data_IF_296170539417
#
_entry.id   IF_296170539417
#
_cell.length_a   1.000
_cell.length_b   1.000
_cell.length_c   1.000
_cell.angle_alpha   90.00
_cell.angle_beta   90.00
_cell.angle_gamma   90.00
#
_symmetry.space_group_name_H-M   'P 1'
#
loop_
_entity.id
_entity.type
_entity.pdbx_description
1 polymer ?
#
# COMPACT_ATOMS: atom_id res chain seq x y z
N UNK A 1 -45.77 -23.42 -60.14
CA UNK A 1 -46.81 -24.28 -60.35
C UNK A 1 -46.81 -25.28 -59.05
N UNK A 2 -47.75 -25.07 -58.19
CA UNK A 2 -48.58 -26.03 -57.24
C UNK A 2 -47.91 -25.68 -55.87
N UNK A 3 -48.24 -26.05 -54.85
CA UNK A 3 -48.93 -25.31 -54.08
C UNK A 3 -48.81 -25.50 -52.44
N UNK A 4 -49.51 -24.67 -52.02
CA UNK A 4 -50.16 -24.95 -50.45
C UNK A 4 -49.30 -25.12 -49.53
N UNK A 5 -49.16 -25.25 -47.82
CA UNK A 5 -50.57 -24.95 -47.04
C UNK A 5 -50.15 -23.79 -46.05
N UNK A 6 -51.21 -22.96 -45.28
CA UNK A 6 -51.51 -22.39 -44.00
C UNK A 6 -52.14 -23.72 -43.05
N UNK A 7 -51.81 -23.97 -41.88
CA UNK A 7 -52.96 -24.71 -40.91
C UNK A 7 -52.08 -25.28 -39.81
N UNK A 8 -52.08 -23.82 -38.74
CA UNK A 8 -52.92 -23.47 -38.12
C UNK A 8 -52.89 -24.52 -36.73
N UNK A 9 -52.87 -24.34 -35.36
CA UNK A 9 -53.27 -24.56 -33.93
C UNK A 9 -52.50 -25.18 -33.21
N UNK A 10 -51.72 -24.54 -32.31
CA UNK A 10 -52.26 -24.73 -31.34
C UNK A 10 -51.64 -25.83 -30.12
N UNK A 11 -50.80 -25.32 -28.93
CA UNK A 11 -51.28 -25.52 -27.68
C UNK A 11 -49.76 -24.93 -26.70
N UNK A 12 -50.02 -24.68 -25.56
CA UNK A 12 -49.58 -24.65 -24.15
C UNK A 12 -48.56 -23.46 -24.01
N UNK A 13 -48.85 -21.87 -24.11
CA UNK A 13 -48.43 -21.31 -22.79
C UNK A 13 -47.83 -21.90 -21.73
N UNK A 14 -46.21 -22.03 -21.33
CA UNK A 14 -46.31 -22.25 -20.05
C UNK A 14 -45.81 -21.38 -19.03
N UNK A 15 -46.76 -21.25 -18.13
CA UNK A 15 -46.18 -20.55 -17.13
C UNK A 15 -44.43 -19.90 -16.96
N UNK A 16 -44.16 -18.54 -17.17
CA UNK A 16 -42.90 -18.17 -16.03
C UNK A 16 -43.59 -16.89 -15.80
N UNK A 17 -44.53 -16.79 -14.75
CA UNK A 17 -44.90 -16.05 -13.46
C UNK A 17 -43.80 -15.94 -12.91
N UNK A 18 -42.65 -15.32 -13.27
CA UNK A 18 -41.68 -15.08 -11.87
C UNK A 18 -42.40 -13.45 -11.10
N UNK A 19 -42.61 -14.23 -10.09
CA UNK A 19 -42.77 -13.90 -8.48
C UNK A 19 -42.18 -12.80 -8.13
N UNK A 20 -42.45 -11.46 -8.25
CA UNK A 20 -41.58 -9.88 -8.10
C UNK A 20 -42.53 -9.76 -6.73
N UNK A 21 -41.54 -11.04 -5.72
CA UNK A 21 -41.76 -10.05 -4.17
C UNK A 21 -40.68 -9.02 -3.94
N UNK A 22 -41.45 -7.90 -4.06
CA UNK A 22 -41.12 -6.84 -3.27
C UNK A 22 -40.99 -6.93 -1.83
N UNK A 23 -39.53 -7.69 -1.57
CA UNK A 23 -38.68 -7.36 -0.22
C UNK A 23 -38.69 -5.90 0.06
N UNK A 24 -39.34 -5.00 0.61
CA UNK A 24 -39.31 -4.16 1.08
C UNK A 24 -38.81 -4.24 2.41
N UNK A 25 -37.42 -4.54 2.51
CA UNK A 25 -36.37 -4.63 3.77
C UNK A 25 -36.55 -3.37 4.38
N UNK A 26 -37.55 -2.97 5.28
CA UNK A 26 -37.01 -2.16 6.53
C UNK A 26 -36.04 -2.25 7.01
N UNK A 27 -35.32 -1.40 6.94
CA UNK A 27 -33.48 -1.16 7.58
C UNK A 27 -34.07 -0.48 8.68
N UNK A 28 -34.51 -0.96 9.59
CA UNK A 28 -35.08 -0.54 11.38
C UNK A 28 -33.35 -1.14 11.16
N UNK A 29 -32.51 -0.30 11.62
CA UNK A 29 -31.30 -0.96 12.68
C UNK A 29 -31.58 -1.43 14.05
N UNK A 30 -31.51 -2.93 14.30
CA UNK A 30 -31.98 -2.98 15.87
C UNK A 30 -31.01 -2.52 16.07
N UNK A 31 -31.78 -1.67 17.42
CA UNK A 31 -30.65 -1.31 18.47
C UNK A 31 -30.59 -2.53 19.58
N UNK A 32 -29.36 -2.67 19.98
CA UNK A 32 -29.02 -4.71 20.44
C UNK A 32 -29.28 -3.65 21.83
N UNK A 33 -30.73 -4.51 22.52
CA UNK A 33 -31.01 -4.10 23.89
C UNK A 33 -30.43 -5.32 24.68
N UNK A 34 -28.93 -4.60 25.18
CA UNK A 34 -28.67 -5.20 26.51
C UNK A 34 -28.67 -4.46 27.42
N UNK A 35 -28.41 -4.52 28.70
CA UNK A 35 -28.47 -3.73 30.01
C UNK A 35 -28.11 -2.01 29.65
N UNK A 36 -28.88 -1.37 29.76
CA UNK A 36 -28.33 0.06 29.49
C UNK A 36 -27.50 0.54 30.60
N UNK A 37 -25.85 0.40 30.57
CA UNK A 37 -25.16 0.63 30.76
C UNK A 37 -25.14 2.56 31.11
N UNK A 38 -24.85 2.89 32.55
CA UNK A 38 -24.87 4.25 33.21
C UNK A 38 -23.92 5.15 31.25
N UNK A 39 -24.37 6.17 31.17
CA UNK A 39 -22.83 7.05 30.08
C UNK A 39 -22.41 7.02 30.72
N UNK A 40 -22.18 7.42 32.39
CA UNK A 40 -21.05 8.24 33.02
C UNK A 40 -19.85 6.90 33.20
N UNK A 41 -19.66 6.41 32.01
CA UNK A 41 -18.43 5.24 31.96
C UNK A 41 -17.84 5.35 30.54
N UNK A 42 -16.51 5.17 30.21
CA UNK A 42 -15.74 4.99 28.83
C UNK A 42 -16.96 4.14 28.30
N UNK A 43 -17.30 2.70 28.51
CA UNK A 43 -18.24 2.13 27.84
C UNK A 43 -19.53 2.24 27.59
N UNK A 44 -20.17 2.62 28.63
CA UNK A 44 -21.60 3.32 28.66
C UNK A 44 -21.62 4.23 27.35
N UNK A 45 -20.23 5.55 27.43
CA UNK A 45 -20.48 6.65 26.59
C UNK A 45 -20.45 5.69 25.07
N UNK A 46 -19.21 4.77 25.03
CA UNK A 46 -19.12 4.57 23.50
C UNK A 46 -20.01 3.13 23.02
N UNK A 47 -20.65 2.71 24.25
CA UNK A 47 -22.14 1.99 23.27
C UNK A 47 -22.88 2.88 23.21
N UNK A 48 -23.18 3.71 23.48
CA UNK A 48 -24.57 4.70 23.76
C UNK A 48 -24.12 5.20 21.89
N UNK A 49 -24.73 5.18 21.30
CA UNK A 49 -25.30 5.66 19.41
C UNK A 49 -25.38 7.11 19.53
N UNK A 50 -27.06 7.64 20.48
CA UNK A 50 -27.09 8.55 20.85
C UNK A 50 -26.42 9.72 21.24
N UNK A 51 -26.01 9.31 22.30
CA UNK A 51 -24.76 10.13 23.37
C UNK A 51 -23.64 10.55 22.85
N UNK A 52 -22.79 9.66 21.86
CA UNK A 52 -21.93 10.39 20.97
C UNK A 52 -22.75 10.80 19.94
N UNK A 53 -23.72 11.12 19.14
CA UNK A 53 -24.23 12.22 18.53
C UNK A 53 -24.48 13.39 19.19
N UNK A 54 -24.60 13.16 20.50
CA UNK A 54 -24.79 14.53 21.36
C UNK A 54 -24.23 15.24 21.62
N UNK A 55 -22.80 15.06 21.70
CA UNK A 55 -21.38 14.98 22.48
C UNK A 55 -20.07 15.10 21.49
N UNK A 56 -20.21 14.37 20.34
CA UNK A 56 -19.43 14.53 19.50
C UNK A 56 -19.01 16.25 19.26
N UNK A 57 -17.38 16.23 18.54
CA UNK A 57 -17.15 17.99 17.96
C UNK A 57 -16.67 17.31 16.41
N UNK A 58 -17.71 18.29 15.86
CA UNK A 58 -17.24 17.97 14.33
C UNK A 58 -16.04 17.96 13.74
N UNK A 59 -15.78 17.09 12.53
CA UNK A 59 -14.52 16.89 12.41
C UNK A 59 -13.83 18.37 11.31
N UNK A 60 -12.69 18.68 12.26
CA UNK A 60 -12.21 19.62 11.76
C UNK A 60 -10.87 19.03 10.88
N UNK A 61 -10.48 17.66 11.13
CA UNK A 61 -9.84 17.40 10.12
C UNK A 61 -9.43 16.58 8.12
N UNK A 62 -8.68 17.97 8.15
CA UNK A 62 -8.52 17.37 6.13
C UNK A 62 -7.88 16.41 6.63
N UNK A 63 -8.65 15.29 5.80
CA UNK A 63 -7.91 13.97 5.48
C UNK A 63 -7.43 14.21 4.16
N UNK A 64 -6.37 14.77 4.06
CA UNK A 64 -6.16 14.79 2.48
C UNK A 64 -6.17 13.16 2.17
N UNK A 65 -6.45 13.39 0.35
CA UNK A 65 -5.95 11.87 -0.15
C UNK A 65 -4.66 11.95 -0.64
N UNK A 66 -4.33 10.80 0.21
CA UNK A 66 -2.98 10.12 -0.20
C UNK A 66 -2.91 9.79 -1.40
N UNK A 67 -1.54 8.91 -1.38
CA UNK A 67 -1.20 8.09 -3.47
C UNK A 67 -2.60 7.11 -3.85
N UNK A 68 -3.92 7.04 -2.56
CA UNK A 68 -4.82 6.01 -2.51
C UNK A 68 -6.22 6.80 -2.89
N UNK A 69 -6.19 8.26 -3.48
CA UNK A 69 -7.41 8.49 -3.34
C UNK A 69 -8.20 9.78 -2.41
N UNK A 70 -8.93 9.78 -2.26
CA UNK A 70 -9.84 10.74 -1.05
C UNK A 70 -9.71 9.54 -0.11
N UNK A 71 -9.81 9.79 1.56
CA UNK A 71 -10.75 9.07 2.29
C UNK A 71 -11.76 8.82 2.81
N UNK A 72 -12.21 7.34 2.90
CA UNK A 72 -13.95 7.53 3.02
C UNK A 72 -14.30 8.78 4.02
N UNK A 73 -15.35 9.17 4.14
CA UNK A 73 -15.99 9.78 5.01
C UNK A 73 -16.93 9.34 6.43
N UNK A 74 -15.94 9.06 7.36
CA UNK A 74 -16.99 8.54 8.40
C UNK A 74 -17.37 10.04 9.63
N UNK A 75 -18.56 10.29 10.59
CA UNK A 75 -18.51 10.95 11.16
C UNK A 75 -17.79 10.46 12.73
N UNK A 76 -17.67 11.70 13.34
CA UNK A 76 -16.48 11.26 14.43
C UNK A 76 -17.61 10.12 15.00
N UNK A 77 -18.50 10.36 15.42
CA UNK A 77 -19.15 9.31 16.61
C UNK A 77 -19.08 7.92 15.69
N UNK A 78 -19.22 7.60 14.72
CA UNK A 78 -18.99 6.62 13.80
C UNK A 78 -17.30 5.97 14.11
N UNK A 79 -16.59 6.96 13.85
CA UNK A 79 -15.45 6.15 14.48
C UNK A 79 -14.19 5.40 15.71
N UNK A 80 -15.97 6.32 16.79
CA UNK A 80 -15.08 5.37 18.22
C UNK A 80 -16.44 4.94 18.69
N UNK A 81 -17.95 4.54 18.00
CA UNK A 81 -18.74 3.77 18.57
C UNK A 81 -18.35 2.32 18.93
N UNK A 82 -18.83 1.72 19.76
CA UNK A 82 -18.10 0.02 19.93
C UNK A 82 -19.95 -0.30 20.16
N UNK A 83 -19.72 -1.12 18.94
CA UNK A 83 -21.19 -1.95 18.79
C UNK A 83 -20.47 -3.53 17.85
N UNK A 84 -21.74 -4.02 17.74
CA UNK A 84 -22.18 -5.40 16.76
C UNK A 84 -20.92 -6.62 17.36
N UNK A 85 -21.04 -7.54 16.43
CA UNK A 85 -19.95 -8.54 16.63
C UNK A 85 -18.43 -8.43 17.20
N UNK A 86 -17.50 -7.46 16.65
CA UNK A 86 -16.48 -7.38 17.28
C UNK A 86 -16.26 -6.80 18.53
N UNK A 87 -17.38 -5.76 19.30
CA UNK A 87 -17.18 -5.76 20.34
C UNK A 87 -17.79 -6.47 21.33
N UNK A 88 -18.83 -7.65 21.32
CA UNK A 88 -18.74 -8.55 21.57
C UNK A 88 -17.69 -9.72 21.95
N UNK A 89 -16.93 -9.74 20.65
CA UNK A 89 -15.82 -10.40 20.69
C UNK A 89 -14.70 -9.37 21.67
N UNK A 90 -14.76 -8.28 21.80
CA UNK A 90 -13.33 -7.34 22.71
C UNK A 90 -14.06 -8.08 23.96
N UNK A 91 -15.53 -7.69 24.68
CA UNK A 91 -15.63 -8.48 25.47
C UNK A 91 -15.64 -9.86 26.64
N UNK A 92 -15.38 -10.94 25.70
CA UNK A 92 -14.71 -11.61 25.54
C UNK A 92 -13.01 -12.11 25.37
N UNK A 93 -12.25 -10.96 25.05
CA UNK A 93 -11.01 -10.69 25.33
C UNK A 93 -10.27 -10.43 26.68
N UNK A 94 -8.47 -11.13 26.77
CA UNK A 94 -7.82 -10.64 27.50
C UNK A 94 -7.57 -9.01 27.70
N UNK A 95 -7.61 -8.47 26.63
CA UNK A 95 -7.65 -6.72 26.29
C UNK A 95 -9.02 -5.91 27.57
N UNK A 96 -10.19 -6.64 27.07
CA UNK A 96 -11.29 -6.05 27.94
C UNK A 96 -11.10 -6.36 28.99
N UNK A 97 -10.29 -7.10 30.21
CA UNK A 97 -10.35 -7.38 31.17
C UNK A 97 -8.99 -5.80 32.22
N UNK A 98 -8.45 -5.57 30.99
CA UNK A 98 -7.34 -4.24 31.36
C UNK A 98 -8.05 -3.25 31.37
N UNK A 99 -9.52 -2.96 31.21
CA UNK A 99 -10.60 -1.80 31.16
C UNK A 99 -9.47 -0.67 30.24
N UNK A 100 -11.16 0.20 30.02
CA UNK A 100 -10.42 1.46 29.08
C UNK A 100 -9.13 2.29 29.67
N UNK A 101 -9.40 2.26 31.19
CA UNK A 101 -8.31 3.59 31.67
C UNK A 101 -6.92 3.11 31.39
N UNK A 102 -6.78 1.61 31.95
CA UNK A 102 -5.91 1.11 31.56
C UNK A 102 -4.76 0.60 30.37
N UNK A 103 -5.45 1.02 29.32
CA UNK A 103 -4.90 1.76 27.93
C UNK A 103 -4.70 2.97 27.72
N UNK A 104 -5.86 3.38 28.35
CA UNK A 104 -6.02 5.03 27.44
C UNK A 104 -6.42 5.76 28.28
N UNK A 105 -5.55 5.50 29.42
CA UNK A 105 -5.94 6.79 31.38
C UNK A 105 -7.17 7.45 30.76
N UNK A 106 -7.14 8.62 31.53
CA UNK A 106 -8.61 9.72 31.55
C UNK A 106 -9.54 9.17 33.09
N UNK A 107 -10.63 9.76 32.74
CA UNK A 107 -11.51 9.32 33.59
C UNK A 107 -12.81 8.53 33.20
N UNK A 108 -13.11 7.42 33.67
CA UNK A 108 -14.32 6.15 33.30
C UNK A 108 -15.22 6.39 34.26
N UNK A 109 -15.66 7.70 35.06
CA UNK A 109 -16.60 7.91 36.07
C UNK A 109 -17.79 8.89 35.96
N UNK A 110 -17.05 9.72 34.19
CA UNK A 110 -18.14 10.74 33.96
C UNK A 110 -18.67 10.72 32.27
N UNK A 111 -19.57 11.16 32.00
CA UNK A 111 -20.40 11.18 30.77
C UNK A 111 -20.26 12.75 30.10
N UNK A 112 -19.22 13.64 30.66
CA UNK A 112 -19.04 14.41 29.98
C UNK A 112 -17.65 14.54 29.42
N UNK A 113 -17.32 14.75 27.90
CA UNK A 113 -16.23 14.41 26.84
C UNK A 113 -14.90 15.13 27.70
N UNK A 114 -15.26 15.88 27.68
CA UNK A 114 -14.17 17.09 28.28
C UNK A 114 -13.31 16.57 29.36
N UNK A 115 -14.18 16.01 30.47
CA UNK A 115 -13.61 15.51 31.95
C UNK A 115 -13.02 13.82 31.51
N UNK A 116 -13.46 13.08 30.68
CA UNK A 116 -13.82 12.14 30.38
C UNK A 116 -11.94 11.83 29.49
N UNK A 117 -11.68 13.08 28.80
CA UNK A 117 -10.82 13.06 28.08
C UNK A 117 -9.53 14.09 28.55
N UNK A 118 -9.73 14.29 29.73
CA UNK A 118 -8.75 15.09 30.47
C UNK A 118 -7.31 14.61 30.61
N UNK A 119 -6.76 15.66 31.26
CA UNK A 119 -5.29 14.95 32.37
C UNK A 119 -4.34 14.30 31.37
N UNK A 120 -4.00 13.47 31.43
CA UNK A 120 -3.13 12.34 30.50
C UNK A 120 -3.84 11.23 29.62
N UNK A 121 -4.98 11.69 29.19
CA UNK A 121 -5.62 10.71 27.92
C UNK A 121 -5.13 10.50 26.92
N UNK A 122 -4.70 8.97 26.17
CA UNK A 122 -4.48 8.79 25.39
C UNK A 122 -4.92 8.29 24.23
N UNK A 123 -5.84 8.62 23.01
CA UNK A 123 -6.52 8.42 21.68
C UNK A 123 -5.71 7.08 21.65
N UNK A 124 -4.88 7.38 21.58
CA UNK A 124 -3.90 5.75 20.66
C UNK A 124 -2.93 5.28 21.13
N UNK A 125 -3.10 4.63 22.12
CA UNK A 125 -2.13 4.01 23.09
C UNK A 125 -1.11 2.85 22.55
N UNK A 126 -1.37 2.88 21.37
CA UNK A 126 0.02 2.42 20.58
C UNK A 126 0.72 2.65 20.09
N UNK A 127 0.79 3.91 19.86
CA UNK A 127 1.88 4.85 19.91
C UNK A 127 3.15 4.54 20.90
N UNK A 128 2.40 4.48 22.30
CA UNK A 128 3.09 4.24 23.34
C UNK A 128 3.35 2.74 23.32
N UNK A 129 3.66 1.97 22.81
CA UNK A 129 3.56 0.30 22.85
C UNK A 129 4.04 0.16 23.53
N UNK A 130 5.46 0.78 24.46
CA UNK A 130 6.61 0.09 25.52
C UNK A 130 5.52 0.01 26.84
N UNK A 131 4.98 0.91 27.00
CA UNK A 131 4.29 1.05 28.06
C UNK A 131 2.68 0.45 27.95
N UNK A 132 1.75 0.23 27.29
CA UNK A 132 1.22 0.04 26.75
C UNK A 132 0.77 -1.47 26.86
N UNK A 133 1.67 -1.97 25.58
CA UNK A 133 1.70 -3.63 25.15
C UNK A 133 2.56 -4.28 25.48
N UNK A 134 3.65 -4.22 26.12
CA UNK A 134 4.88 -4.36 26.46
C UNK A 134 5.34 -5.30 27.57
N UNK A 135 4.41 -5.18 28.71
CA UNK A 135 4.08 -6.42 29.60
C UNK A 135 4.02 -7.45 28.89
N UNK A 136 2.68 -7.26 28.19
CA UNK A 136 2.44 -8.57 27.66
C UNK A 136 3.17 -8.77 26.68
N UNK A 137 3.61 -8.15 25.38
CA UNK A 137 3.72 -8.25 24.18
C UNK A 137 5.40 -7.57 23.85
N UNK A 138 6.28 -7.69 25.13
CA UNK A 138 7.62 -7.11 25.08
C UNK A 138 8.30 -7.48 23.76
N UNK A 139 8.27 -8.81 23.29
CA UNK A 139 9.12 -9.69 22.11
C UNK A 139 9.15 -8.21 21.03
N UNK A 140 7.69 -8.47 20.48
CA UNK A 140 7.07 -7.94 19.56
C UNK A 140 7.15 -6.69 19.42
N UNK A 141 6.68 -6.18 20.65
CA UNK A 141 7.27 -4.32 20.60
C UNK A 141 8.56 -4.01 20.91
N UNK A 142 9.66 -4.98 20.84
CA UNK A 142 11.18 -4.49 20.70
C UNK A 142 11.31 -4.62 19.58
N UNK A 143 11.04 -5.45 18.59
CA UNK A 143 11.03 -5.99 17.20
C UNK A 143 10.71 -4.74 16.12
N UNK A 144 9.21 -4.39 17.00
CA UNK A 144 8.40 -3.68 16.06
C UNK A 144 9.62 -2.38 16.01
N UNK A 145 10.05 -1.78 16.96
CA UNK A 145 10.72 -0.62 16.90
C UNK A 145 11.67 -0.28 15.66
N UNK A 146 12.78 -1.03 14.96
CA UNK A 146 13.24 -1.62 14.33
C UNK A 146 12.69 -1.79 12.91
N UNK A 147 11.66 -1.90 12.80
CA UNK A 147 10.52 -2.23 11.55
C UNK A 147 10.14 -1.10 10.94
N UNK A 148 10.44 -1.35 9.49
CA UNK A 148 10.10 -0.23 8.51
C UNK A 148 8.88 0.65 8.12
N UNK A 149 7.97 -0.45 8.99
CA UNK A 149 6.66 0.26 9.25
C UNK A 149 6.51 0.97 9.92
N UNK A 150 7.67 1.80 10.90
CA UNK A 150 7.75 3.24 11.76
C UNK A 150 8.24 4.21 10.90
N UNK A 151 8.35 3.86 9.31
CA UNK A 151 8.49 5.03 8.76
C UNK A 151 10.24 5.26 8.56
N UNK A 152 10.63 4.97 8.79
CA UNK A 152 12.16 5.06 8.72
C UNK A 152 12.95 5.39 7.46
N UNK A 153 12.72 4.26 6.57
CA UNK A 153 13.08 3.97 5.34
C UNK A 153 12.63 5.00 4.53
N UNK A 154 11.50 6.02 4.71
CA UNK A 154 10.92 7.50 4.03
C UNK A 154 11.82 8.42 4.97
N UNK A 155 11.89 8.40 6.46
CA UNK A 155 12.72 9.82 7.06
C UNK A 155 14.00 9.72 6.12
N UNK A 156 14.57 8.67 6.14
CA UNK A 156 16.26 8.08 5.59
C UNK A 156 16.35 9.31 3.84
N UNK A 157 15.17 8.97 3.41
CA UNK A 157 15.31 9.46 2.12
C UNK A 157 14.87 11.10 2.45
N UNK A 158 14.36 11.41 3.21
CA UNK A 158 14.33 12.96 3.38
C UNK A 158 15.00 13.41 3.56
N UNK A 159 16.21 12.73 4.89
CA UNK A 159 17.17 13.43 5.34
C UNK A 159 18.27 13.65 4.26
N UNK A 160 18.79 12.13 3.62
CA UNK A 160 19.84 12.35 2.96
C UNK A 160 19.54 13.00 1.97
N UNK A 161 18.13 13.56 1.04
CA UNK A 161 18.30 14.22 0.47
C UNK A 161 18.43 16.15 0.79
N UNK A 162 18.28 16.35 1.99
CA UNK A 162 18.36 17.68 2.69
C UNK A 162 19.42 17.52 3.52
N UNK A 163 20.39 16.82 3.13
CA UNK A 163 22.07 16.81 3.51
C UNK A 163 22.76 16.10 4.91
N UNK A 164 21.72 15.08 5.14
CA UNK A 164 21.76 14.96 6.76
C UNK A 164 22.30 13.33 6.33
N UNK A 165 22.74 12.54 7.45
CA UNK A 165 22.96 10.98 7.30
C UNK A 165 22.06 9.87 7.16
N UNK A 166 21.15 10.10 7.84
CA UNK A 166 19.81 8.94 8.30
C UNK A 166 18.90 9.23 8.37
N UNK A 167 18.19 8.58 9.02
CA UNK A 167 16.68 8.66 9.40
C UNK A 167 16.51 8.86 10.81
N UNK A 168 17.92 8.68 11.93
CA UNK A 168 18.21 8.99 13.06
C UNK A 168 18.62 11.09 13.20
N UNK A 169 18.15 11.41 11.85
CA UNK A 169 19.17 12.97 11.87
C UNK A 169 17.59 13.31 11.42
N UNK A 170 16.49 13.02 11.32
CA UNK A 170 15.34 12.97 11.28
C UNK A 170 14.67 14.45 11.84
N UNK A 171 15.31 14.38 13.51
CA UNK A 171 14.72 15.26 14.14
C UNK A 171 15.31 16.65 13.90
N UNK A 172 16.69 16.66 13.25
CA UNK A 172 17.50 17.79 12.68
C UNK A 172 16.81 18.83 11.46
N UNK A 173 16.28 17.76 10.95
CA UNK A 173 15.45 18.82 9.54
C UNK A 173 14.55 20.40 10.50
N UNK A 174 14.33 21.08 9.85
CA UNK A 174 13.53 22.34 10.19
C UNK A 174 12.39 21.62 10.34
N UNK A 175 11.40 22.44 11.25
CA UNK A 175 10.56 22.05 12.03
C UNK A 175 9.35 22.53 11.32
N UNK A 176 9.26 23.08 10.08
CA UNK A 176 7.57 23.12 9.40
C UNK A 176 8.35 22.30 7.85
N UNK A 177 9.35 21.73 7.81
CA UNK A 177 9.52 20.39 7.36
C UNK A 177 8.89 19.47 7.69
N UNK A 178 9.23 19.08 9.02
CA UNK A 178 9.10 18.26 9.72
C UNK A 178 7.24 18.05 10.19
N UNK A 179 6.56 18.59 10.46
CA UNK A 179 5.27 19.22 10.16
C UNK A 179 4.71 18.85 8.62
N UNK A 180 5.23 19.38 7.73
CA UNK A 180 4.91 18.94 6.21
C UNK A 180 4.92 17.44 6.18
N UNK A 181 6.06 16.79 6.69
CA UNK A 181 6.08 15.01 6.29
C UNK A 181 5.28 14.45 7.07
N UNK A 182 5.02 15.10 8.58
CA UNK A 182 3.78 14.43 8.75
C UNK A 182 2.58 14.67 8.98
N UNK A 183 2.27 15.58 7.98
CA UNK A 183 1.05 15.84 7.14
C UNK A 183 0.52 15.10 6.06
N UNK A 184 1.74 15.17 5.55
CA UNK A 184 1.20 14.38 3.83
C UNK A 184 2.32 13.11 4.00
N UNK A 185 3.52 12.82 4.29
CA UNK A 185 3.92 11.40 4.42
C UNK A 185 3.57 10.11 5.74
N UNK A 186 3.97 10.73 6.78
CA UNK A 186 3.40 9.69 8.35
C UNK A 186 2.21 9.24 8.25
N UNK A 187 1.31 9.87 7.67
CA UNK A 187 -0.06 9.27 7.47
C UNK A 187 -0.29 7.37 7.14
N UNK A 188 0.75 7.01 6.68
CA UNK A 188 1.03 5.83 6.67
C UNK A 188 1.84 4.94 7.08
N UNK A 189 2.48 5.52 8.20
CA UNK A 189 3.19 5.13 9.20
C UNK A 189 2.36 4.26 10.16
N UNK A 190 2.96 3.05 10.30
CA UNK A 190 1.80 2.14 11.59
C UNK A 190 2.76 2.13 13.09
N UNK A 191 1.63 1.99 13.27
CA UNK A 191 1.55 1.48 14.89
C UNK A 191 1.36 -0.17 15.15
N UNK A 192 0.88 -0.46 16.21
CA UNK A 192 0.04 -2.06 16.22
C UNK A 192 -1.35 -1.86 16.28
N UNK A 193 -1.87 -0.39 16.61
CA UNK A 193 -3.33 -0.41 16.80
C UNK A 193 -4.08 0.09 15.12
N UNK A 194 -2.82 0.53 14.20
CA UNK A 194 -2.92 0.76 12.71
C UNK A 194 -3.70 -0.69 11.88
N UNK A 195 -3.10 -1.39 12.18
CA UNK A 195 -3.14 -2.89 11.95
C UNK A 195 -4.25 -3.58 12.32
N UNK A 196 -4.27 -3.75 13.81
CA UNK A 196 -5.14 -4.74 14.76
C UNK A 196 -6.50 -4.20 15.10
N UNK A 197 -6.61 -3.15 15.17
CA UNK A 197 -7.83 -2.37 16.09
C UNK A 197 -8.41 -1.20 15.20
N UNK A 198 -7.89 -0.07 14.34
CA UNK A 198 -8.49 1.01 13.85
C UNK A 198 -8.22 0.67 12.14
N UNK A 199 -9.40 0.92 11.70
CA UNK A 199 -9.03 2.09 10.31
C UNK A 199 -7.89 3.05 10.35
N UNK A 200 -6.47 2.65 9.40
CA UNK A 200 -5.52 4.17 9.78
C UNK A 200 -6.17 5.29 9.00
N UNK A 201 -5.82 6.35 9.12
CA UNK A 201 -6.22 7.52 8.88
C UNK A 201 -6.94 7.65 6.92
N UNK A 202 -5.58 6.93 6.33
CA UNK A 202 -6.02 7.11 4.81
C UNK A 202 -7.36 6.07 4.79
N UNK A 203 -7.66 5.50 5.18
CA UNK A 203 -8.97 4.85 5.10
C UNK A 203 -10.43 5.37 6.39
N UNK A 204 -10.33 6.87 6.26
CA UNK A 204 -10.94 7.25 7.02
C UNK A 204 -11.32 7.22 8.93
N UNK A 205 -10.48 6.18 8.94
CA UNK A 205 -10.23 6.57 10.45
C UNK A 205 -11.49 5.72 11.18
N UNK A 206 -10.98 5.34 12.59
CA UNK A 206 -11.79 4.91 13.28
C UNK A 206 -11.98 3.47 13.77
N UNK A 207 -12.65 2.49 14.25
CA UNK A 207 -12.52 1.55 15.80
C UNK A 207 -12.95 0.16 13.74
N UNK A 208 -11.74 -0.56 13.29
CA UNK A 208 -12.12 -1.57 12.46
C UNK A 208 -13.33 -2.43 12.68
N UNK A 209 -13.38 -2.81 13.91
CA UNK A 209 -14.25 -3.64 14.45
C UNK A 209 -14.97 -3.75 15.56
N UNK A 210 -15.41 -2.80 16.48
CA UNK A 210 -15.93 -2.39 17.81
C UNK A 210 -14.95 -2.47 18.24
N UNK A 211 -13.87 -1.76 18.54
CA UNK A 211 -12.54 -1.99 19.44
C UNK A 211 -11.67 -3.39 19.54
N UNK A 212 -12.44 -4.88 18.86
CA UNK A 212 -11.96 -5.65 18.89
C UNK A 212 -10.47 -5.70 17.93
N UNK A 213 -9.31 -6.46 18.99
CA UNK A 213 -7.93 -6.33 18.61
C UNK A 213 -8.01 -8.02 17.67
N UNK A 214 -7.70 -7.46 16.46
CA UNK A 214 -7.78 -8.32 14.99
C UNK A 214 -6.60 -9.14 15.15
N UNK A 215 -6.01 -9.80 15.29
CA UNK A 215 -4.58 -10.44 15.59
C UNK A 215 -3.99 -10.77 14.13
N UNK A 216 -4.78 -11.14 13.01
CA UNK A 216 -4.83 -11.11 11.61
C UNK A 216 -5.04 -10.09 11.22
N UNK A 217 -4.64 -9.16 10.40
CA UNK A 217 -5.42 -7.79 9.51
C UNK A 217 -5.66 -8.05 8.61
N UNK A 218 -6.81 -7.38 8.21
CA UNK A 218 -8.01 -7.76 6.70
C UNK A 218 -6.44 -6.95 5.49
N UNK A 219 -6.75 -7.60 4.51
CA UNK A 219 -5.60 -7.15 3.64
C UNK A 219 -6.21 -5.91 3.31
N UNK A 220 -7.60 -5.14 2.72
CA UNK A 220 -7.85 -4.23 2.33
C UNK A 220 -7.85 -3.00 3.21
N UNK A 221 -8.87 -3.80 4.12
CA UNK A 221 -8.80 -2.02 5.26
C UNK A 221 -7.56 -2.22 5.99
N UNK A 222 -6.97 -3.22 6.23
CA UNK A 222 -5.09 -2.98 7.23
C UNK A 222 -4.64 -2.40 5.92
N UNK A 223 -3.99 -3.84 4.98
CA UNK A 223 -2.79 -3.20 4.58
C UNK A 223 -2.76 -2.17 3.18
N UNK A 224 -3.83 -2.24 1.97
CA UNK A 224 -3.64 -1.69 0.91
C UNK A 224 -4.72 -0.36 1.27
N UNK A 225 -4.91 0.06 2.41
CA UNK A 225 -5.37 1.56 2.69
C UNK A 225 -3.66 2.26 2.56
N UNK A 226 -3.10 1.45 3.41
CA UNK A 226 -1.41 2.61 3.00
C UNK A 226 -0.79 2.19 2.26
N UNK A 227 -0.82 0.66 1.26
CA UNK A 227 0.07 0.25 0.24
C UNK A 227 -0.89 0.73 -1.07
N UNK A 228 -1.88 1.21 -1.18
CA UNK A 228 -2.86 0.99 -2.13
C UNK A 228 -2.16 1.35 -3.66
N UNK A 229 -1.82 2.19 -4.04
CA UNK A 229 -1.38 2.78 -5.31
C UNK A 229 -0.24 1.32 -6.27
N UNK A 230 0.59 1.58 -4.96
CA UNK A 230 1.82 0.51 -5.49
C UNK A 230 2.07 -1.05 -5.43
N UNK A 231 1.12 -1.13 -4.17
CA UNK A 231 0.72 -2.69 -3.53
C UNK A 231 -0.58 -3.44 -4.17
N UNK A 232 -1.51 -2.89 -3.41
CA UNK A 232 -2.96 -2.95 -3.79
C UNK A 232 -3.55 -3.02 -5.37
N UNK A 233 -3.57 -1.78 -6.03
CA UNK A 233 -4.27 -1.67 -7.10
C UNK A 233 -3.29 -2.61 -8.31
N UNK A 234 -1.99 -2.52 -7.79
CA UNK A 234 -1.55 -3.54 -8.83
C UNK A 234 -1.47 -5.11 -8.58
N UNK A 235 -1.96 -5.48 -7.65
CA UNK A 235 -2.20 -6.64 -6.49
C UNK A 235 -3.39 -7.08 -7.29
N UNK A 236 -4.46 -6.50 -7.34
CA UNK A 236 -5.98 -6.72 -7.30
C UNK A 236 -5.93 -6.39 -9.00
N UNK A 237 -4.88 -5.87 -9.64
CA UNK A 237 -5.65 -5.44 -11.12
C UNK A 237 -6.64 -4.47 -11.00
N UNK A 238 -6.70 -3.33 -10.43
CA UNK A 238 -8.07 -2.16 -10.54
C UNK A 238 -7.45 -1.10 -11.33
N UNK A 239 -6.61 -1.12 -12.51
CA UNK A 239 -6.34 0.28 -13.15
C UNK A 239 -6.65 -0.09 -14.69
N UNK A 240 -7.43 0.41 -15.49
CA UNK A 240 -7.47 0.45 -16.45
C UNK A 240 -6.58 -0.85 -17.57
N UNK A 241 -6.74 -1.79 -17.74
CA UNK A 241 -6.02 -2.64 -18.66
C UNK A 241 -5.15 -3.51 -18.12
N UNK A 242 -5.28 -3.44 -16.76
CA UNK A 242 -4.52 -4.29 -15.46
C UNK A 242 -5.30 -5.41 -15.39
N UNK A 243 -4.34 -6.54 -15.55
CA UNK A 243 -4.58 -8.15 -15.07
C UNK A 243 -4.31 -7.96 -13.62
N UNK A 244 -4.86 -8.28 -12.46
CA UNK A 244 -4.85 -8.95 -11.29
C UNK A 244 -3.78 -9.96 -10.92
N UNK A 245 -2.62 -9.96 -9.95
CA UNK A 245 -1.69 -11.00 -9.53
C UNK A 245 -2.23 -12.47 -9.99
N UNK A 246 -1.69 -12.68 -10.36
CA UNK A 246 -1.44 -14.28 -10.81
C UNK A 246 -1.55 -15.31 -9.42
N UNK A 247 -0.88 -14.48 -8.42
CA UNK A 247 -1.01 -15.34 -7.09
C UNK A 247 -2.04 -14.71 -6.46
N UNK A 248 -2.91 -13.80 -6.89
CA UNK A 248 -4.31 -13.33 -6.22
C UNK A 248 -5.06 -14.19 -6.64
N UNK A 249 -5.22 -14.14 -8.31
CA UNK A 249 -6.56 -14.20 -9.30
C UNK A 249 -6.49 -16.22 -9.03
N UNK A 250 -5.21 -16.45 -9.05
CA UNK A 250 -5.47 -18.34 -9.13
C UNK A 250 -4.99 -18.91 -7.74
N UNK A 251 -4.39 -18.26 -6.78
CA UNK A 251 -4.43 -18.89 -5.65
C UNK A 251 -5.51 -18.48 -4.41
N UNK A 252 -5.84 -17.52 -5.06
CA UNK A 252 -6.53 -16.94 -3.67
C UNK A 252 -5.87 -16.32 -2.47
N UNK A 253 -4.49 -15.82 -2.63
CA UNK A 253 -3.72 -15.56 -1.53
C UNK A 253 -3.61 -13.69 -1.23
N UNK A 254 -3.54 -13.86 0.29
CA UNK A 254 -3.72 -12.54 0.78
C UNK A 254 -2.27 -11.94 0.55
N UNK A 255 -1.75 -10.75 1.51
CA UNK A 255 -0.03 -10.47 1.68
C UNK A 255 0.03 -11.34 2.32
N UNK A 256 -0.04 -11.55 3.60
CA UNK A 256 0.22 -13.07 4.45
C UNK A 256 0.44 -13.76 4.32
N UNK A 257 0.44 -14.56 2.52
CA UNK A 257 0.69 -15.91 2.31
C UNK A 257 1.99 -15.60 1.64
N UNK A 258 2.32 -14.15 1.58
CA UNK A 258 3.70 -13.82 1.08
C UNK A 258 4.89 -13.31 2.32
N UNK A 259 4.17 -12.27 2.83
CA UNK A 259 4.52 -11.22 4.02
C UNK A 259 4.31 -11.92 5.32
N UNK A 260 5.30 -12.68 5.92
CA UNK A 260 4.74 -13.14 7.15
C UNK A 260 4.85 -12.08 8.68
N UNK A 261 4.26 -12.66 9.78
CA UNK A 261 4.09 -11.60 10.78
C UNK A 261 5.46 -11.22 11.01
N UNK A 262 6.20 -11.81 11.46
CA UNK A 262 7.61 -11.73 11.37
C UNK A 262 8.30 -11.10 11.17
N UNK A 263 8.33 -11.02 9.61
CA UNK A 263 8.88 -9.98 8.56
C UNK A 263 8.13 -8.71 8.85
N UNK A 264 7.21 -8.68 8.71
CA UNK A 264 6.12 -7.28 8.83
C UNK A 264 6.26 -6.49 10.50
N UNK A 265 6.78 -7.19 11.46
CA UNK A 265 7.25 -6.75 12.90
C UNK A 265 8.42 -6.32 12.73
N UNK A 266 9.32 -6.97 11.72
CA UNK A 266 10.53 -6.76 12.12
C UNK A 266 11.31 -7.56 12.89
N UNK A 267 13.15 -7.75 13.10
CA UNK A 267 13.09 -9.02 13.86
C UNK A 267 14.26 -7.90 14.98
N UNK A 268 13.95 -6.90 15.58
CA UNK A 268 14.95 -6.34 15.89
C UNK A 268 16.16 -5.73 15.66
N UNK A 269 16.62 -5.73 14.48
CA UNK A 269 17.78 -5.29 13.69
C UNK A 269 16.97 -3.97 12.75
N UNK A 270 17.96 -2.74 12.72
CA UNK A 270 17.00 -1.92 11.73
C UNK A 270 17.69 -1.95 10.45
N UNK A 271 17.27 -1.47 9.51
CA UNK A 271 17.74 -1.58 8.57
C UNK A 271 17.47 -0.07 7.73
N UNK A 272 18.31 0.20 7.11
CA UNK A 272 18.43 1.41 6.02
C UNK A 272 17.38 1.52 5.04
N UNK A 273 16.86 0.23 4.48
CA UNK A 273 16.04 0.31 2.96
C UNK A 273 15.25 -1.01 2.83
N UNK A 274 14.03 -1.22 2.45
CA UNK A 274 13.00 -2.36 2.80
C UNK A 274 13.88 -3.56 2.24
N UNK A 275 14.51 -3.35 0.76
CA UNK A 275 15.01 -4.12 0.01
C UNK A 275 16.28 -5.30 1.35
N UNK A 276 17.28 -4.14 1.99
CA UNK A 276 18.36 -4.76 2.62
C UNK A 276 17.62 -5.29 3.97
N UNK A 277 16.17 -5.87 3.84
CA UNK A 277 15.78 -6.82 5.16
C UNK A 277 15.63 -8.18 4.50
N UNK A 278 16.64 -9.08 5.36
CA UNK A 278 16.75 -10.47 5.15
C UNK A 278 15.60 -11.23 4.54
N UNK A 279 14.47 -10.93 5.56
CA UNK A 279 13.30 -12.11 5.90
C UNK A 279 12.33 -11.63 4.50
N UNK A 280 12.37 -11.02 3.64
CA UNK A 280 11.55 -10.51 3.03
C UNK A 280 11.38 -11.64 1.63
N UNK A 281 9.87 -11.77 1.49
CA UNK A 281 9.39 -12.98 0.37
C UNK A 281 10.26 -12.96 -0.95
N UNK A 282 10.98 -14.38 -1.19
CA UNK A 282 11.60 -14.28 -2.95
C UNK A 282 10.94 -15.17 -3.68
N UNK A 283 10.91 -15.49 -4.75
CA UNK A 283 10.11 -16.20 -5.99
C UNK A 283 10.61 -18.09 -5.48
N UNK A 284 11.87 -17.93 -5.13
CA UNK A 284 12.31 -19.15 -5.04
C UNK A 284 12.29 -19.65 -3.82
N UNK A 285 11.34 -19.04 -2.90
CA UNK A 285 10.98 -19.83 -1.56
C UNK A 285 9.54 -20.47 -1.96
N UNK A 286 9.14 -20.04 -3.19
CA UNK A 286 7.77 -21.07 -3.79
C UNK A 286 8.46 -22.02 -4.94
N UNK A 287 8.96 -21.46 -5.46
CA UNK A 287 9.55 -21.69 -6.75
C UNK A 287 10.54 -22.29 -7.14
N UNK A 288 11.03 -23.87 -6.91
CA UNK A 288 12.15 -24.26 -6.70
C UNK A 288 12.56 -25.11 -8.67
N UNK A 289 13.63 -25.55 -8.83
CA UNK A 289 14.10 -25.96 -10.02
C UNK A 289 13.98 -24.68 -10.98
N UNK A 290 13.70 -23.67 -11.01
CA UNK A 290 13.32 -23.10 -12.31
C UNK A 290 14.34 -22.30 -13.46
N UNK A 291 15.69 -22.23 -12.58
CA UNK A 291 16.68 -21.58 -13.79
C UNK A 291 16.83 -22.19 -14.95
N UNK A 292 16.66 -23.62 -15.26
CA UNK A 292 16.42 -24.45 -16.49
C UNK A 292 15.41 -24.78 -17.19
N UNK A 293 14.34 -24.23 -16.29
CA UNK A 293 12.91 -24.60 -16.81
C UNK A 293 12.22 -24.46 -18.35
N UNK A 294 12.57 -23.03 -18.75
CA UNK A 294 12.83 -23.12 -20.10
C UNK A 294 13.59 -22.16 -20.40
N UNK A 295 13.76 -21.76 -21.95
CA UNK A 295 14.72 -20.98 -22.55
C UNK A 295 14.78 -19.71 -21.74
N UNK A 296 13.78 -18.65 -21.55
CA UNK A 296 13.53 -17.72 -21.08
C UNK A 296 15.10 -17.95 -19.91
N UNK A 297 14.43 -18.76 -19.14
CA UNK A 297 15.36 -18.59 -17.37
C UNK A 297 16.51 -18.96 -18.24
N UNK A 298 16.77 -20.29 -18.93
CA UNK A 298 18.05 -20.84 -18.92
C UNK A 298 18.79 -19.66 -19.41
N UNK A 299 18.47 -18.68 -20.09
CA UNK A 299 18.99 -17.51 -21.00
C UNK A 299 19.87 -16.03 -19.97
N UNK A 300 18.41 -16.29 -18.83
CA UNK A 300 18.38 -14.64 -18.31
C UNK A 300 18.01 -15.00 -17.04
N UNK A 301 18.36 -16.04 -16.14
CA UNK A 301 18.30 -16.28 -14.94
C UNK A 301 18.96 -15.29 -13.99
N UNK A 302 20.01 -15.20 -14.25
CA UNK A 302 21.13 -14.09 -13.71
C UNK A 302 21.08 -12.64 -14.61
N UNK A 303 20.50 -12.80 -15.04
CA UNK A 303 20.45 -10.85 -16.20
C UNK A 303 19.41 -9.91 -15.45
N UNK A 304 18.13 -10.61 -15.00
CA UNK A 304 17.24 -9.73 -14.34
C UNK A 304 16.64 -10.43 -13.57
N UNK A 305 15.88 -8.75 -12.46
CA UNK A 305 15.17 -9.58 -11.39
C UNK A 305 13.67 -10.14 -11.95
N UNK A 306 12.86 -11.12 -11.62
CA UNK A 306 11.92 -12.20 -11.92
C UNK A 306 11.11 -11.21 -12.62
N UNK A 307 10.55 -9.95 -12.05
CA UNK A 307 9.75 -9.05 -12.22
C UNK A 307 9.78 -8.94 -13.91
N UNK A 308 11.02 -7.86 -14.27
CA UNK A 308 11.41 -8.26 -16.21
C UNK A 308 10.73 -8.60 -16.64
N UNK A 309 10.63 -10.24 -16.52
CA UNK A 309 9.61 -11.29 -17.29
C UNK A 309 8.14 -10.86 -16.80
N UNK A 310 8.13 -11.22 -15.95
CA UNK A 310 6.71 -11.18 -14.88
C UNK A 310 5.89 -10.05 -14.70
N UNK A 311 6.54 -8.93 -14.80
CA UNK A 311 5.27 -7.97 -14.67
C UNK A 311 4.84 -7.42 -15.91
N UNK A 312 3.64 -7.13 -15.78
CA UNK A 312 2.96 -6.37 -16.64
C UNK A 312 2.88 -4.44 -16.21
N UNK A 313 2.89 -3.91 -17.45
CA UNK A 313 2.72 -2.14 -17.18
C UNK A 313 1.86 -2.04 -16.06
N UNK A 314 2.61 -1.04 -15.13
CA UNK A 314 2.13 -0.90 -14.12
C UNK A 314 2.42 0.47 -13.57
N UNK A 315 1.60 0.96 -12.79
CA UNK A 315 1.43 2.50 -12.17
C UNK A 315 2.39 3.00 -11.58
N UNK A 316 3.25 4.10 -12.65
CA UNK A 316 4.02 5.40 -12.40
C UNK A 316 3.16 7.05 -12.11
N UNK A 317 4.13 7.25 -11.36
CA UNK A 317 3.80 9.28 -11.23
C UNK A 317 5.54 9.26 -10.50
N UNK A 318 5.16 10.94 -10.88
CA UNK A 318 6.58 11.54 -9.58
C UNK A 318 6.22 13.13 -9.96
N UNK A 319 7.58 13.47 -9.38
CA UNK A 319 7.38 14.69 -9.14
C UNK A 319 6.29 15.11 -8.21
N UNK A 320 5.97 14.96 -7.11
CA UNK A 320 5.13 15.15 -5.94
C UNK A 320 6.17 16.37 -5.19
N UNK A 321 4.61 17.91 -5.31
CA UNK A 321 4.93 18.96 -4.51
C UNK A 321 3.92 18.64 -3.02
N UNK A 322 5.17 18.55 -2.10
CA UNK A 322 4.43 18.12 -0.71
C UNK A 322 3.13 19.85 -0.41
N UNK A 323 2.30 19.03 -0.38
CA UNK A 323 0.96 20.40 -0.18
C UNK A 323 0.85 21.04 -1.07
N UNK A 324 0.84 20.21 -2.59
CA UNK A 324 0.94 21.29 -3.64
C UNK A 324 -0.50 20.53 -4.41
N UNK A 325 0.01 20.98 -5.81
CA UNK A 325 -1.14 20.12 -6.83
C UNK A 325 -0.48 18.75 -6.77
N UNK A 326 -0.16 17.95 -6.24
CA UNK A 326 0.19 16.65 -5.70
C UNK A 326 1.38 16.62 -6.59
N UNK A 327 0.93 15.00 -7.19
CA UNK A 327 2.18 14.67 -8.56
C UNK A 327 1.86 15.29 -9.57
N UNK A 328 2.95 16.43 -9.94
CA UNK A 328 2.97 16.85 -11.17
C UNK A 328 2.98 16.08 -12.72
N UNK A 329 3.87 14.68 -12.16
CA UNK A 329 3.56 13.78 -13.44
C UNK A 329 2.08 13.10 -12.77
N UNK A 330 1.22 12.68 -13.48
CA UNK A 330 0.15 12.16 -13.56
C UNK A 330 0.56 10.67 -13.63
N UNK A 331 -1.01 10.19 -12.85
CA UNK A 331 -0.31 8.93 -12.44
C UNK A 331 -0.53 8.07 -14.21
N UNK A 332 0.04 7.05 -14.71
CA UNK A 332 0.29 6.26 -15.79
C UNK A 332 1.02 5.15 -15.99
N UNK A 333 0.07 4.12 -16.63
CA UNK A 333 1.14 2.71 -16.65
C UNK A 333 2.26 2.92 -17.40
N UNK A 334 3.64 2.51 -16.97
CA UNK A 334 4.58 2.56 -17.31
C UNK A 334 5.41 0.98 -17.38
N UNK A 335 6.54 0.97 -17.81
CA UNK A 335 7.63 -0.25 -18.04
C UNK A 335 9.09 0.41 -18.06
N UNK A 336 9.97 0.02 -17.36
CA UNK A 336 10.78 0.71 -17.44
C UNK A 336 12.01 -0.76 -16.71
N UNK A 337 12.98 -0.99 -17.78
CA UNK A 337 14.10 -1.76 -16.88
C UNK A 337 15.33 -1.18 -17.54
N UNK A 338 16.03 -0.67 -16.06
CA UNK A 338 17.75 -0.13 -15.82
C UNK A 338 18.21 -1.31 -15.25
N UNK A 339 19.82 -0.41 -15.66
CA UNK A 339 20.73 -1.13 -14.82
C UNK A 339 20.03 -1.01 -12.68
N UNK A 340 20.59 -2.02 -12.28
CA UNK A 340 20.15 -2.36 -11.02
C UNK A 340 20.77 -1.11 -9.95
N UNK A 341 19.47 -0.47 -9.48
CA UNK A 341 19.70 0.32 -8.48
C UNK A 341 20.58 0.26 -7.35
N UNK A 342 20.86 -0.83 -6.42
CA UNK A 342 20.95 -1.54 -5.32
C UNK A 342 21.74 -2.68 -5.56
N UNK A 343 22.88 -2.31 -6.47
CA UNK A 343 23.40 -3.83 -6.87
C UNK A 343 24.02 -4.33 -5.68
N UNK A 344 24.31 -3.73 -4.51
CA UNK A 344 24.93 -4.26 -3.22
C UNK A 344 24.05 -4.82 -2.08
N UNK A 345 22.85 -4.05 -2.39
CA UNK A 345 21.62 -5.40 -1.98
C UNK A 345 20.53 -6.35 -2.19
N UNK A 346 20.67 -6.27 -3.79
CA UNK A 346 20.27 -6.91 -4.81
C UNK A 346 21.05 -7.83 -5.98
N UNK A 347 21.90 -8.40 -5.39
CA UNK A 347 23.03 -8.79 -5.94
C UNK A 347 22.11 -10.15 -7.08
N UNK A 348 22.76 -10.86 -8.19
CA UNK A 348 22.71 -11.59 -9.30
C UNK A 348 22.12 -11.26 -10.03
N UNK A 349 22.16 -10.22 -10.51
CA UNK A 349 21.55 -9.86 -11.84
C UNK A 349 21.45 -8.38 -12.10
N UNK A 350 22.10 -7.96 -13.25
CA UNK A 350 22.81 -6.52 -13.74
C UNK A 350 21.52 -5.23 -13.99
N UNK A 351 19.97 -6.45 -14.19
CA UNK A 351 19.00 -5.51 -14.74
C UNK A 351 18.12 -5.35 -14.01
N UNK A 352 16.83 -4.22 -13.70
CA UNK A 352 15.96 -4.69 -13.29
C UNK A 352 14.68 -3.76 -13.29
N UNK A 353 13.69 -3.98 -13.42
CA UNK A 353 12.78 -2.58 -13.06
C UNK A 353 12.81 -2.02 -12.17
N UNK A 354 12.40 -1.07 -12.66
CA UNK A 354 12.67 0.46 -12.26
C UNK A 354 11.06 1.16 -11.87
N UNK A 355 10.78 2.43 -10.75
CA UNK A 355 9.60 3.15 -10.71
C UNK A 355 10.24 4.42 -10.47
N UNK A 356 9.42 5.60 -10.81
CA UNK A 356 9.87 7.04 -10.93
C UNK A 356 9.18 6.89 -9.67
N UNK A 357 10.06 8.13 -9.08
CA UNK A 357 9.79 8.30 -7.48
C UNK A 357 8.78 10.03 -7.37
N UNK A 358 8.13 9.67 -6.42
CA UNK A 358 7.29 11.19 -5.82
C UNK A 358 8.39 12.29 -5.36
N UNK A 359 9.17 12.46 -6.16
CA UNK A 359 10.35 13.47 -5.33
C UNK A 359 10.93 14.47 -6.69
N UNK A 360 11.21 15.65 -6.24
CA UNK A 360 11.49 16.83 -7.76
C UNK A 360 12.61 17.45 -6.43
N UNK A 361 13.05 18.34 -7.17
CA UNK A 361 14.37 19.27 -6.26
C UNK A 361 13.94 20.07 -5.06
N UNK A 362 12.63 20.68 -5.79
CA UNK A 362 11.47 21.70 -5.09
C UNK A 362 11.05 20.55 -4.29
N UNK A 363 10.67 19.64 -3.78
CA UNK A 363 9.80 18.83 -3.00
C UNK A 363 9.13 19.68 -1.78
N UNK A 364 9.36 20.89 -0.88
CA UNK A 364 9.15 21.25 0.17
C UNK A 364 9.11 22.51 -0.32
N UNK A 365 8.86 23.27 -1.17
CA UNK A 365 8.97 24.36 -1.33
C UNK A 365 7.74 25.30 -0.75
N UNK A 366 6.79 24.34 -0.43
CA UNK A 366 5.17 24.95 -0.24
C UNK A 366 5.80 25.06 1.60
N UNK A 367 6.56 24.40 2.38
CA UNK A 367 7.61 24.50 3.60
C UNK A 367 8.32 26.03 3.89
N UNK A 368 8.80 25.87 2.56
CA UNK A 368 10.20 27.28 2.77
C UNK A 368 11.24 26.93 2.34
N UNK A 369 11.26 25.04 1.76
CA UNK A 369 12.34 24.75 1.22
C UNK A 369 12.64 25.16 -0.39
N UNK A 370 13.40 25.84 -0.78
CA UNK A 370 13.53 25.81 -2.50
C UNK A 370 13.75 25.05 -3.15
N UNK A 371 14.95 24.05 -2.62
CA UNK A 371 15.48 22.86 -3.27
C UNK A 371 15.99 22.52 -1.81
N UNK A 372 16.07 20.79 -2.31
CA UNK A 372 16.91 19.79 -1.72
C UNK A 372 18.25 20.30 -1.99
N UNK A 373 19.02 19.82 -0.69
CA UNK A 373 20.46 20.30 -0.54
C UNK A 373 21.55 19.19 -1.27
N UNK A 374 20.57 17.84 -1.13
CA UNK A 374 21.59 17.15 -1.52
C UNK A 374 20.71 15.73 -2.50
N UNK A 375 19.86 16.77 -3.65
CA UNK A 375 18.53 15.79 -4.29
C UNK A 375 19.16 14.85 -5.23
N UNK A 376 20.70 14.68 -5.85
CA UNK A 376 21.13 13.55 -6.20
C UNK A 376 21.55 12.67 -5.87
N UNK A 377 21.30 12.79 -4.43
CA UNK A 377 21.77 11.12 -3.34
C UNK A 377 21.33 9.95 -3.64
N UNK A 378 19.57 10.01 -4.55
CA UNK A 378 18.82 9.24 -4.37
C UNK A 378 18.61 9.19 -6.24
N UNK A 379 18.82 8.12 -7.26
CA UNK A 379 17.56 8.42 -8.35
C UNK A 379 16.31 8.92 -8.51
N UNK A 380 15.84 9.23 -9.26
CA UNK A 380 14.34 9.38 -9.31
C UNK A 380 13.70 8.13 -9.88
N UNK A 381 14.27 7.43 -9.83
CA UNK A 381 13.54 6.22 -10.63
C UNK A 381 14.35 4.95 -9.72
N UNK A 382 13.55 3.98 -8.47
CA UNK A 382 14.22 3.33 -7.67
C UNK A 382 13.67 1.82 -8.13
N UNK A 383 14.68 0.70 -7.91
CA UNK A 383 14.67 -0.56 -7.51
C UNK A 383 12.83 -0.70 -7.31
N UNK A 384 12.10 -1.54 -8.01
CA UNK A 384 10.81 -1.89 -7.81
C UNK A 384 10.63 -3.42 -7.91
N UNK A 385 9.69 -3.91 -6.73
CA UNK A 385 9.03 -5.19 -7.50
C UNK A 385 7.73 -4.83 -7.41
N UNK A 386 6.94 -4.72 -8.49
CA UNK A 386 5.38 -5.02 -9.01
C UNK A 386 4.74 -5.84 -8.70
N UNK A 387 3.87 -5.74 -7.82
CA UNK A 387 2.92 -6.93 -6.95
C UNK A 387 1.67 -6.86 -8.19
N UNK A 388 1.88 -7.70 -9.48
CA UNK A 388 0.92 -7.66 -10.80
C UNK A 388 1.68 -9.07 -11.73
N UNK A 389 2.46 -9.71 -11.08
CA UNK A 389 2.88 -11.14 -11.55
C UNK A 389 1.84 -11.73 -11.94
N UNK A 390 2.05 -11.66 -13.68
CA UNK A 390 1.49 -12.77 -14.29
C UNK A 390 2.70 -13.57 -14.56
N UNK A 391 2.00 -14.54 -15.42
CA UNK A 391 2.71 -16.26 -15.91
C UNK A 391 3.04 -15.96 -17.20
N UNK A 392 2.21 -14.92 -17.89
CA UNK A 392 2.65 -14.79 -19.32
C UNK A 392 2.83 -13.25 -19.42
N UNK A 393 3.30 -12.26 -20.36
CA UNK A 393 3.30 -11.21 -20.69
C UNK A 393 3.38 -10.76 -21.83
N UNK A 394 3.09 -9.56 -22.09
CA UNK A 394 3.55 -9.03 -23.33
C UNK A 394 5.30 -9.11 -24.13
N UNK A 395 5.94 -9.26 -22.86
CA UNK A 395 8.05 -9.15 -23.17
C UNK A 395 7.34 -10.91 -23.47
N UNK A 396 6.51 -11.50 -22.93
CA UNK A 396 7.66 -13.20 -22.64
C UNK A 396 6.41 -13.97 -23.99
N UNK A 397 5.18 -13.26 -24.36
CA UNK A 397 4.68 -13.96 -25.70
C UNK A 397 4.80 -13.42 -26.78
N UNK A 398 5.02 -14.17 -27.78
CA UNK A 398 5.56 -13.94 -28.50
C UNK A 398 4.88 -14.38 -29.50
N UNK A 399 4.46 -14.13 -30.91
CA UNK A 399 3.70 -14.63 -32.28
C UNK A 399 4.45 -15.91 -32.67
N UNK A 400 3.56 -16.75 -33.00
CA UNK A 400 3.85 -17.84 -33.54
C UNK A 400 5.28 -17.91 -34.74
N UNK A 401 6.27 -18.42 -34.68
CA UNK A 401 7.23 -18.35 -35.69
C UNK A 401 8.60 -17.06 -34.80
N UNK A 402 8.15 -16.64 -34.30
CA UNK A 402 8.96 -15.48 -33.46
C UNK A 402 9.96 -15.88 -33.00
N UNK A 403 11.28 -15.18 -32.88
CA UNK A 403 11.95 -15.73 -31.66
C UNK A 403 11.73 -15.10 -30.32
N UNK A 404 12.57 -15.34 -29.13
CA UNK A 404 11.97 -15.11 -27.89
C UNK A 404 12.31 -13.75 -27.71
N UNK A 405 13.40 -13.21 -28.50
CA UNK A 405 13.78 -12.03 -28.14
C UNK A 405 12.82 -10.84 -28.51
N UNK A 406 11.71 -11.46 -29.20
CA UNK A 406 11.12 -10.00 -30.37
C UNK A 406 10.77 -9.42 -29.33
N UNK A 407 10.09 -8.93 -28.46
CA UNK A 407 8.99 -8.65 -27.63
C UNK A 407 10.02 -8.10 -26.05
N UNK A 408 11.31 -8.30 -26.29
CA UNK A 408 11.66 -7.35 -25.10
C UNK A 408 13.15 -7.05 -25.58
N UNK A 409 14.35 -7.48 -26.71
CA UNK A 409 15.55 -6.88 -26.99
C UNK A 409 15.18 -5.79 -27.78
N UNK A 410 15.81 -5.03 -27.53
CA UNK A 410 16.37 -3.78 -28.74
C UNK A 410 16.37 -4.54 -30.10
N UNK A 411 16.12 -3.96 -31.15
CA UNK A 411 15.95 -4.48 -32.79
C UNK A 411 15.99 -2.98 -33.59
N UNK A 412 17.28 -3.22 -34.25
CA UNK A 412 16.70 -1.81 -35.43
C UNK A 412 16.09 -2.65 -36.57
N UNK A 413 14.96 -2.21 -36.97
CA UNK A 413 14.26 -2.25 -38.01
C UNK A 413 14.17 -1.08 -38.97
N UNK A 414 14.71 -1.31 -40.26
CA UNK A 414 14.87 -0.63 -41.15
C UNK A 414 14.92 1.11 -40.59
N UNK A 415 15.77 1.38 -39.49
CA UNK A 415 16.19 2.96 -38.56
C UNK A 415 15.11 2.75 -37.34
N UNK A 416 13.73 1.87 -37.27
CA UNK A 416 13.09 2.10 -36.19
C UNK A 416 13.73 1.28 -34.94
N UNK A 417 14.12 1.51 -33.47
CA UNK A 417 14.45 0.51 -32.66
C UNK A 417 13.54 0.59 -31.89
N UNK A 418 13.20 -1.00 -31.98
CA UNK A 418 11.53 -1.49 -31.42
C UNK A 418 12.01 -1.88 -30.19
N UNK A 419 11.52 -1.98 -29.37
CA UNK A 419 11.92 -2.59 -27.54
C UNK A 419 12.36 -1.20 -27.07
N UNK A 420 12.76 -0.06 -27.48
CA UNK A 420 13.63 1.04 -26.90
C UNK A 420 13.19 1.82 -25.56
N UNK A 421 11.69 1.75 -25.62
CA UNK A 421 10.89 2.19 -25.06
C UNK A 421 10.53 1.50 -23.66
N UNK A 422 11.43 -0.33 -23.72
CA UNK A 422 10.79 -0.43 -22.45
C UNK A 422 12.44 -0.55 -21.40
N UNK A 423 13.93 0.30 -21.71
CA UNK A 423 15.27 0.66 -21.26
C UNK A 423 14.51 1.86 -20.72
N UNK A 424 15.58 1.95 -19.65
CA UNK A 424 15.93 3.60 -18.71
C UNK A 424 16.95 3.99 -20.01
N UNK A 425 17.30 4.83 -21.24
CA UNK A 425 17.73 5.99 -21.48
C UNK A 425 17.73 7.13 -20.82
N UNK A 426 18.77 7.82 -20.86
CA UNK A 426 19.22 9.26 -20.61
C UNK A 426 18.27 10.06 -20.99
N UNK A 427 17.53 9.74 -22.62
CA UNK A 427 16.36 10.86 -22.89
C UNK A 427 15.50 10.39 -22.76
N UNK A 428 15.14 9.61 -21.91
CA UNK A 428 13.75 9.66 -20.79
C UNK A 428 13.25 10.41 -19.63
N UNK A 429 14.90 10.55 -19.08
CA UNK A 429 14.71 11.55 -18.30
C UNK A 429 14.78 12.84 -18.25
N UNK A 430 13.67 13.56 -17.28
CA UNK A 430 13.56 15.24 -17.52
C UNK A 430 15.21 15.79 -16.69
N UNK A 431 15.57 16.76 -17.59
CA UNK A 431 16.91 17.36 -17.32
C UNK A 431 17.42 17.48 -15.72
N UNK A 432 16.77 17.65 -14.85
CA UNK A 432 16.83 17.50 -13.30
C UNK A 432 16.88 16.17 -13.30
N UNK A 433 16.55 15.39 -13.65
CA UNK A 433 16.52 13.86 -13.47
C UNK A 433 17.75 13.24 -13.50
N UNK A 434 18.84 13.89 -14.86
CA UNK A 434 20.02 13.13 -15.38
C UNK A 434 20.88 13.08 -14.42
N UNK A 435 21.45 13.91 -13.70
CA UNK A 435 22.17 13.50 -12.36
C UNK A 435 21.75 12.53 -11.41
N UNK A 436 20.74 12.82 -10.88
CA UNK A 436 20.11 11.57 -9.72
C UNK A 436 20.18 10.60 -10.41
N UNK A 437 20.25 9.81 -11.68
CA UNK A 437 19.72 8.76 -11.93
C UNK A 437 20.48 8.41 -13.50
N UNK A 438 22.07 9.13 -13.57
CA UNK A 438 23.02 8.65 -14.83
C UNK A 438 23.93 7.21 -14.16
N UNK A 439 23.69 7.17 -12.83
CA UNK A 439 24.29 5.62 -12.67
C UNK A 439 23.40 4.57 -13.17
N UNK A 440 21.99 4.25 -13.09
CA UNK A 440 21.02 3.45 -13.56
C UNK A 440 20.62 3.41 -15.07
N UNK A 441 20.98 4.36 -16.10
CA UNK A 441 20.69 4.57 -17.18
C UNK A 441 21.42 3.12 -18.23
N UNK A 442 20.83 2.68 -19.22
CA UNK A 442 21.11 1.93 -20.23
C UNK A 442 22.38 2.19 -21.01
N UNK A 443 22.30 3.57 -21.49
CA UNK A 443 23.38 4.34 -22.63
C UNK A 443 24.71 3.55 -22.02
N UNK A 444 25.09 2.82 -23.50
CA UNK A 444 26.25 2.40 -23.57
C UNK A 444 26.63 0.93 -22.67
N UNK A 445 25.60 0.36 -21.77
CA UNK A 445 25.45 -0.40 -21.18
C UNK A 445 25.19 -1.88 -22.11
N UNK A 446 24.30 -1.73 -22.83
CA UNK A 446 23.32 -3.26 -24.14
C UNK A 446 24.02 -3.28 -24.95
N UNK A 447 23.82 -4.34 -25.59
CA UNK A 447 25.01 -5.11 -26.55
C UNK A 447 24.69 -4.04 -27.68
N UNK A 448 26.13 -3.37 -28.14
CA UNK A 448 25.85 -2.97 -29.79
C UNK A 448 25.41 -3.80 -30.63
N UNK A 449 25.22 -5.14 -30.84
CA UNK A 449 24.16 -5.74 -31.91
C UNK A 449 22.67 -5.62 -31.53
N UNK A 450 22.15 -5.16 -30.98
CA UNK A 450 20.88 -4.90 -30.44
C UNK A 450 20.48 -3.35 -31.49
N UNK A 451 21.47 -2.90 -32.19
CA UNK A 451 21.03 -1.43 -32.63
C UNK A 451 21.89 -1.49 -34.23
N UNK A 452 22.22 -2.86 -34.20
CA UNK A 452 22.64 -3.02 -35.61
C UNK A 452 21.40 -3.85 -36.69
N UNK A 453 21.60 -2.97 -38.04
CA UNK A 453 20.09 -4.00 -38.90
C UNK A 453 19.99 -4.88 -39.00
#
# INVERSE_FOLDING_TARGET
>A
MIPQKKLRSSWLLLMFTVFFVSLYSSCTKDNPTGEELGVASCEGCHTNYAHLQAVYSPDTAIIGGGCGGEAPHYEPYDRVFMGGEGYAEYKKSGHYKIGCVGCHNGNNNTDDKKVAHSGNFISHPSMYADEKCGTCHQEIVNKFKTSIHNGTGQKRKVTIRSGLNGPQDFDQLPQHQIEGYNSNCATCHGTCGNCHIVRPLAGGGGLARGHMFNKTPDMVTGCVVCHSSRGGHAYLGVAAGTQPDAHFSKRGFSCLNCHSGAEIHGDGNPVDQRYAYTKLPKCEDCHSGIATNNTYHSMHFNDFNCQVCHSQDYNNCGSCHVHGEGARIPSYLGFKIAVNPIPDVKTGFDLSLVRRTLAAPDNWEKFGVDEYANFDAFPTYNYTTPHNILRWTSRTQVSAGRSCYSNCHIRNEGGELINRELYLFEDNLLDWEKNASASIQVDGKLPASWFEE
#
